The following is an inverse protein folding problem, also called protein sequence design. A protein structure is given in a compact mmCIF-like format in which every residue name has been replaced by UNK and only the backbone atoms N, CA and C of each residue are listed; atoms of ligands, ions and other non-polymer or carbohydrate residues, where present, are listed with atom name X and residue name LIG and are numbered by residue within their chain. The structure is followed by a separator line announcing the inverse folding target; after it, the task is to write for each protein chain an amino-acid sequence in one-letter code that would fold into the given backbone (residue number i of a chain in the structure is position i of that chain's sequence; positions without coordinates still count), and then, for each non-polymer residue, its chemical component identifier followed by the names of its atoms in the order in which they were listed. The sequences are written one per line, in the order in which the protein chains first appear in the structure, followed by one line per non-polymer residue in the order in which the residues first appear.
data_IF_161491801305
#
_entry.id   IF_161491801305
#
_cell.length_a   1.000
_cell.length_b   1.000
_cell.length_c   1.000
_cell.angle_alpha   90.00
_cell.angle_beta   90.00
_cell.angle_gamma   90.00
#
_symmetry.space_group_name_H-M   'P 1'
#
loop_
_entity.id
_entity.type
_entity.pdbx_description
1 polymer ?
#
# COMPACT_ATOMS: atom_id res chain seq x y z
N UNK A 1 6.72 -47.83 -14.53
CA UNK A 1 6.49 -46.42 -14.66
C UNK A 1 5.05 -45.69 -15.22
N UNK A 2 4.04 -46.20 -16.03
CA UNK A 2 3.02 -45.13 -15.95
C UNK A 2 2.16 -45.13 -14.75
N UNK A 3 2.08 -45.77 -13.58
CA UNK A 3 1.08 -45.74 -12.64
C UNK A 3 1.69 -44.11 -11.66
N UNK A 4 2.51 -43.72 -12.39
CA UNK A 4 3.56 -42.52 -11.33
C UNK A 4 2.56 -41.50 -12.09
N UNK A 5 2.58 -41.22 -13.20
CA UNK A 5 2.48 -40.39 -14.41
C UNK A 5 1.01 -39.95 -13.81
N UNK A 6 0.08 -41.11 -13.76
CA UNK A 6 -1.33 -41.24 -13.43
C UNK A 6 -1.48 -40.53 -12.36
N UNK A 7 -0.84 -40.52 -11.65
CA UNK A 7 -1.26 -40.03 -9.89
C UNK A 7 -0.95 -39.11 -9.76
N UNK A 8 0.04 -38.47 -10.53
CA UNK A 8 0.47 -36.91 -10.77
C UNK A 8 0.04 -36.01 -11.40
N UNK A 9 -0.82 -36.54 -12.85
CA UNK A 9 -1.88 -35.94 -13.36
C UNK A 9 -3.29 -36.31 -12.70
N UNK A 10 -3.75 -36.95 -12.02
CA UNK A 10 -5.02 -37.11 -11.12
C UNK A 10 -4.98 -36.02 -9.99
N UNK A 11 -3.84 -35.53 -9.34
CA UNK A 11 -3.66 -34.63 -8.21
C UNK A 11 -3.29 -33.64 -8.67
N UNK A 12 -2.55 -33.10 -9.85
CA UNK A 12 -3.35 -32.36 -10.46
C UNK A 12 -4.37 -31.32 -11.00
N UNK A 13 -5.02 -32.44 -11.40
CA UNK A 13 -6.54 -32.28 -12.57
C UNK A 13 -7.62 -31.56 -10.88
N UNK A 14 -7.50 -32.47 -10.08
CA UNK A 14 -8.23 -32.00 -8.40
C UNK A 14 -7.84 -30.97 -7.94
N UNK A 15 -6.43 -30.64 -7.89
CA UNK A 15 -6.28 -29.24 -7.30
C UNK A 15 -6.23 -28.09 -8.52
N UNK A 16 -6.74 -28.03 -9.08
CA UNK A 16 -7.49 -27.56 -10.25
C UNK A 16 -8.69 -27.18 -10.23
N UNK A 17 -9.42 -28.10 -10.13
CA UNK A 17 -10.83 -28.34 -9.61
C UNK A 17 -10.85 -27.73 -8.71
N UNK A 18 -10.31 -27.72 -7.54
CA UNK A 18 -10.73 -27.06 -6.24
C UNK A 18 -10.55 -25.87 -6.38
N UNK A 19 -9.46 -25.46 -7.42
CA UNK A 19 -9.28 -23.87 -6.89
C UNK A 19 -10.48 -23.56 -7.64
N UNK A 20 -10.70 -24.17 -9.41
CA UNK A 20 -11.59 -23.89 -9.75
C UNK A 20 -13.06 -23.51 -9.44
N UNK A 21 -13.51 -24.35 -8.45
CA UNK A 21 -14.64 -24.46 -7.48
C UNK A 21 -14.39 -23.35 -6.29
N UNK A 22 -13.36 -22.65 -5.96
CA UNK A 22 -13.03 -21.49 -5.09
C UNK A 22 -13.04 -20.26 -6.04
N UNK A 23 -14.10 -20.02 -7.16
CA UNK A 23 -14.76 -19.28 -7.93
C UNK A 23 -15.82 -18.71 -6.74
N UNK A 24 -15.76 -17.72 -6.13
CA UNK A 24 -17.18 -16.88 -5.89
C UNK A 24 -17.70 -16.85 -6.53
N UNK A 25 -18.76 -16.72 -6.33
CA UNK A 25 -19.94 -16.28 -7.44
C UNK A 25 -19.80 -14.58 -7.32
N UNK A 26 -19.87 -13.55 -7.83
CA UNK A 26 -19.87 -12.14 -7.67
C UNK A 26 -21.07 -12.10 -7.33
N UNK A 27 -21.52 -11.39 -6.30
CA UNK A 27 -22.88 -11.13 -5.66
C UNK A 27 -23.08 -9.71 -6.29
N UNK A 28 -24.75 -9.53 -6.52
CA UNK A 28 -25.27 -8.24 -7.59
C UNK A 28 -24.47 -7.32 -7.57
N UNK A 29 -23.93 -6.94 -5.73
CA UNK A 29 -23.42 -5.86 -5.94
C UNK A 29 -22.37 -5.72 -5.53
N UNK A 30 -21.56 -6.81 -6.39
CA UNK A 30 -20.05 -6.85 -6.40
C UNK A 30 -19.01 -5.76 -7.15
N UNK A 31 -19.66 -4.23 -7.13
CA UNK A 31 -19.39 -3.25 -7.67
C UNK A 31 -18.75 -2.51 -6.98
N UNK A 32 -17.70 -1.62 -7.44
CA UNK A 32 -16.97 -0.24 -6.63
C UNK A 32 -18.28 0.57 -6.02
N UNK A 33 -18.75 0.87 -4.76
CA UNK A 33 -19.61 1.60 -4.60
C UNK A 33 -19.36 3.32 -3.81
N UNK A 34 -17.98 3.41 -3.61
CA UNK A 34 -17.75 4.50 -3.27
C UNK A 34 -16.10 4.95 -3.89
N UNK A 35 -15.59 5.93 -3.69
CA UNK A 35 -14.44 6.29 -3.83
C UNK A 35 -14.09 7.14 -3.08
N UNK A 36 -13.12 6.58 -1.94
CA UNK A 36 -12.09 7.74 -0.67
C UNK A 36 -11.26 8.20 -1.07
N UNK A 37 -11.07 9.36 -1.11
CA UNK A 37 -9.67 10.20 -1.12
C UNK A 37 -8.94 10.42 -0.04
N UNK A 38 -7.85 9.47 -0.08
CA UNK A 38 -6.66 9.52 1.28
C UNK A 38 -5.76 10.21 1.45
N UNK A 39 -5.90 11.16 -0.03
CA UNK A 39 -5.43 12.63 0.46
C UNK A 39 -4.87 13.73 1.16
N UNK A 40 -3.87 14.00 1.84
CA UNK A 40 -4.24 15.25 2.71
C UNK A 40 -3.24 16.71 2.03
N UNK A 41 -4.19 17.71 2.09
CA UNK A 41 -3.97 18.63 1.47
C UNK A 41 -2.34 19.72 2.21
N UNK A 42 -1.91 20.00 2.09
CA UNK A 42 -0.64 20.78 2.94
C UNK A 42 -1.29 22.31 3.75
N UNK A 43 -2.93 22.44 3.27
CA UNK A 43 -3.61 23.37 3.95
C UNK A 43 -4.22 23.35 4.92
N UNK A 44 -3.70 23.75 6.68
CA UNK A 44 -4.05 23.81 7.77
C UNK A 44 -5.12 24.83 7.59
N UNK A 45 -5.94 24.27 8.27
CA UNK A 45 -7.34 25.20 8.41
C UNK A 45 -7.62 26.60 8.37
N UNK A 46 -7.37 27.12 7.25
CA UNK A 46 -7.94 28.44 6.73
C UNK A 46 -8.52 28.62 5.34
N UNK A 47 -10.13 29.06 5.62
CA UNK A 47 -10.65 29.14 4.15
C UNK A 47 -9.90 30.26 3.16
N UNK A 48 -9.51 29.85 1.84
CA UNK A 48 -10.05 30.35 0.77
C UNK A 48 -8.81 31.94 1.31
N UNK A 49 -7.25 31.54 0.49
CA UNK A 49 -6.53 33.14 0.32
C UNK A 49 -6.11 32.66 -0.99
N UNK A 50 -6.11 33.03 -2.04
CA UNK A 50 -5.52 32.84 -3.31
C UNK A 50 -4.86 34.14 -2.94
N UNK A 51 -3.30 33.80 -2.75
CA UNK A 51 -2.01 34.72 -3.55
C UNK A 51 -1.02 34.16 -3.88
N UNK A 52 -0.37 35.06 -5.50
CA UNK A 52 0.01 34.21 -5.37
C UNK A 52 1.84 34.69 -4.77
N UNK A 53 2.39 33.97 -4.37
CA UNK A 53 3.70 33.68 -4.33
C UNK A 53 4.78 33.22 -5.49
N UNK A 54 5.64 33.83 -6.23
CA UNK A 54 6.61 32.99 -6.36
C UNK A 54 7.78 32.60 -5.99
N UNK A 55 7.61 31.72 -5.28
CA UNK A 55 8.06 30.76 -3.88
C UNK A 55 8.15 29.56 -4.67
N UNK A 56 8.94 28.08 -4.97
CA UNK A 56 8.82 26.99 -5.38
C UNK A 56 7.65 26.54 -4.01
N UNK A 57 6.51 25.56 -4.58
CA UNK A 57 5.48 25.34 -3.97
C UNK A 57 5.29 24.74 -2.54
N UNK A 58 6.66 24.42 -2.31
CA UNK A 58 6.97 22.75 -1.43
C UNK A 58 7.45 23.45 -0.01
N UNK A 59 7.28 24.24 0.38
CA UNK A 59 7.59 24.14 2.17
C UNK A 59 7.29 22.92 2.67
N UNK A 60 7.40 22.27 3.85
CA UNK A 60 7.85 20.98 4.36
C UNK A 60 6.45 20.99 5.41
N UNK A 61 5.71 20.87 4.40
CA UNK A 61 4.25 20.76 5.58
C UNK A 61 2.93 19.87 5.01
N UNK A 62 3.00 18.67 5.15
CA UNK A 62 2.61 17.34 5.20
C UNK A 62 1.17 17.14 3.92
N UNK A 63 2.03 17.59 2.54
CA UNK A 63 0.49 17.06 1.75
C UNK A 63 1.50 15.56 1.64
N UNK A 64 -0.03 15.25 1.11
CA UNK A 64 0.50 13.61 0.49
C UNK A 64 1.55 13.32 -0.41
N UNK A 65 2.74 12.09 0.20
CA UNK A 65 3.53 12.31 -1.16
C UNK A 65 3.82 10.96 -1.06
N UNK A 66 4.65 10.53 -2.39
CA UNK A 66 5.11 8.67 -2.66
C UNK A 66 6.50 9.42 -2.70
N UNK A 67 7.03 8.19 -2.45
CA UNK A 67 8.73 8.08 -2.01
C UNK A 67 8.96 6.41 -3.10
N UNK A 68 9.71 7.15 -4.29
CA UNK A 68 9.95 6.02 -5.28
C UNK A 68 11.10 5.09 -4.60
N UNK A 69 11.35 3.89 -5.27
CA UNK A 69 12.55 2.95 -5.04
C UNK A 69 13.59 3.49 -5.61
N UNK A 70 13.85 4.80 -6.27
CA UNK A 70 15.22 5.32 -6.94
C UNK A 70 15.99 6.06 -5.42
N UNK A 71 15.04 6.27 -4.24
CA UNK A 71 15.90 6.95 -3.07
C UNK A 71 16.44 6.24 -1.99
N UNK A 72 16.33 4.63 -2.56
CA UNK A 72 17.69 3.56 -2.02
C UNK A 72 18.65 3.44 -2.70
N UNK A 73 18.64 3.48 -4.33
CA UNK A 73 19.45 3.37 -5.55
C UNK A 73 19.02 3.90 -7.11
N UNK A 74 19.56 5.18 -7.40
CA UNK A 74 19.53 5.35 -8.52
C UNK A 74 19.17 4.47 -9.64
N UNK A 75 19.49 3.20 -9.90
CA UNK A 75 19.22 2.13 -10.97
C UNK A 75 17.61 1.53 -10.69
N UNK A 76 17.23 2.13 -9.69
CA UNK A 76 15.72 1.58 -9.34
C UNK A 76 14.65 3.20 -9.89
N UNK A 77 13.43 2.01 -10.12
CA UNK A 77 12.53 3.47 -10.80
C UNK A 77 12.24 4.42 -9.45
N UNK A 78 12.63 5.68 -10.81
CA UNK A 78 11.98 7.09 -10.11
C UNK A 78 10.15 7.34 -10.10
N UNK A 79 9.86 8.22 -9.74
CA UNK A 79 8.58 8.35 -9.71
C UNK A 79 7.71 8.06 -11.02
N UNK A 80 8.02 8.81 -12.10
CA UNK A 80 7.94 8.73 -13.74
C UNK A 80 7.76 7.06 -14.25
N UNK A 81 8.71 6.43 -13.40
CA UNK A 81 9.39 5.41 -13.98
C UNK A 81 8.63 4.07 -13.25
N UNK A 82 7.93 4.00 -12.28
CA UNK A 82 6.93 3.14 -11.70
C UNK A 82 6.02 2.59 -12.62
N UNK A 83 6.18 1.37 -12.81
CA UNK A 83 5.03 0.45 -13.72
C UNK A 83 3.22 1.03 -13.81
N UNK A 84 3.28 1.50 -14.37
CA UNK A 84 1.60 1.78 -14.18
C UNK A 84 0.67 0.58 -13.34
N UNK A 85 0.96 -0.60 -13.91
CA UNK A 85 0.39 -1.56 -13.32
C UNK A 85 0.47 -2.02 -11.92
N UNK A 86 2.04 -1.28 -10.80
CA UNK A 86 1.81 -0.90 -9.72
C UNK A 86 1.34 -0.29 -8.94
N UNK A 87 0.20 0.89 -9.87
CA UNK A 87 -0.27 2.27 -9.36
C UNK A 87 -1.71 1.98 -8.98
N UNK A 88 -2.19 0.56 -9.60
CA UNK A 88 -3.82 0.24 -9.58
C UNK A 88 -3.68 -1.40 -8.90
N UNK A 89 -3.69 -1.18 -7.56
CA UNK A 89 -3.92 -2.66 -6.78
C UNK A 89 -4.52 -3.45 -6.06
N UNK A 90 -5.16 -4.39 -5.63
CA UNK A 90 -5.67 -4.43 -3.99
C UNK A 90 -5.43 -3.57 -2.70
N UNK A 91 -6.05 -2.99 -1.75
CA UNK A 91 -5.69 -2.31 -0.83
C UNK A 91 -5.70 -3.63 0.40
N UNK A 92 -5.39 -3.48 1.28
CA UNK A 92 -5.06 -3.59 2.59
C UNK A 92 -4.68 -2.91 3.75
N UNK A 93 -5.70 -2.78 4.45
CA UNK A 93 -5.61 -1.90 5.63
C UNK A 93 -5.23 -3.07 6.83
N UNK A 94 -4.41 -2.37 7.56
CA UNK A 94 -3.48 -2.99 8.75
C UNK A 94 -3.99 -2.36 9.86
N UNK A 95 -4.85 -2.14 11.21
CA UNK A 95 -5.22 -1.49 12.13
C UNK A 95 -4.04 -1.76 12.96
N UNK A 96 -3.07 -0.62 13.81
CA UNK A 96 -2.20 -0.90 14.62
C UNK A 96 -2.25 0.07 15.80
N UNK A 97 -1.51 -0.17 16.58
CA UNK A 97 -1.89 1.23 18.02
C UNK A 97 -0.88 2.05 17.90
N UNK A 98 -0.99 3.14 18.08
CA UNK A 98 0.27 4.17 17.90
C UNK A 98 1.55 3.95 19.50
N UNK A 99 1.05 3.45 20.06
CA UNK A 99 2.33 3.06 21.28
C UNK A 99 3.27 2.52 20.64
N UNK A 100 3.44 1.37 19.54
CA UNK A 100 4.36 0.55 19.14
C UNK A 100 4.41 0.16 17.72
N UNK A 101 5.31 0.07 16.74
CA UNK A 101 5.79 0.03 15.55
C UNK A 101 4.52 -1.32 14.84
N UNK A 102 3.71 -1.21 13.64
CA UNK A 102 3.07 -2.29 13.15
C UNK A 102 3.50 -3.25 13.21
N UNK A 103 3.25 -4.36 13.59
CA UNK A 103 3.96 -5.72 13.79
C UNK A 103 3.72 -7.00 13.31
N UNK A 104 4.57 -7.90 13.37
CA UNK A 104 4.39 -9.23 12.38
C UNK A 104 2.57 -9.94 12.97
N UNK A 105 2.60 -9.60 14.73
CA UNK A 105 1.16 -9.68 15.40
C UNK A 105 -0.06 -8.96 14.58
N UNK A 106 -0.32 -8.30 14.27
CA UNK A 106 -0.97 -6.99 13.57
C UNK A 106 -1.05 -7.70 12.32
N UNK A 107 -0.21 -7.71 11.50
CA UNK A 107 0.13 -8.74 10.21
C UNK A 107 -0.84 -10.41 10.41
N UNK A 108 -0.68 -10.84 11.31
CA UNK A 108 -0.87 -11.91 11.48
C UNK A 108 -2.80 -11.68 11.78
N UNK A 109 -2.82 -10.80 12.71
CA UNK A 109 -4.51 -10.47 12.96
C UNK A 109 -5.04 -10.23 12.29
N UNK A 110 -4.62 -9.64 11.07
CA UNK A 110 -5.24 -9.07 10.06
C UNK A 110 -5.79 -10.23 8.78
N UNK A 111 -4.70 -11.49 8.69
CA UNK A 111 -4.81 -12.01 7.92
C UNK A 111 -5.78 -13.25 8.49
N UNK A 112 -5.94 -13.22 9.51
CA UNK A 112 -6.87 -14.35 10.43
C UNK A 112 -8.23 -13.51 10.50
N UNK A 113 -8.37 -12.34 10.37
CA UNK A 113 -9.79 -11.53 10.42
C UNK A 113 -10.46 -11.64 8.74
N UNK A 114 -9.16 -11.64 8.28
CA UNK A 114 -9.94 -10.94 6.63
C UNK A 114 -9.41 -11.41 5.76
N UNK A 115 -8.55 -12.87 5.61
CA UNK A 115 -7.50 -13.51 4.43
C UNK A 115 -6.54 -12.93 4.78
N UNK A 116 -5.77 -13.93 3.64
CA UNK A 116 -4.58 -13.39 3.45
C UNK A 116 -4.20 -12.70 2.59
N UNK A 117 -3.05 -11.08 2.68
CA UNK A 117 -2.84 -10.17 2.13
C UNK A 117 -2.90 -10.55 0.49
N UNK A 118 -3.72 -10.11 -0.08
CA UNK A 118 -3.06 -10.34 -1.53
C UNK A 118 -2.17 -9.87 -2.24
N UNK A 119 -0.96 -10.97 -3.03
CA UNK A 119 -0.09 -10.78 -3.62
C UNK A 119 -0.39 -9.56 -4.41
N UNK A 120 0.63 -8.55 -4.16
CA UNK A 120 1.17 -7.41 -5.61
C UNK A 120 0.26 -6.43 -4.68
N UNK A 121 0.06 -6.35 -3.49
CA UNK A 121 -1.12 -5.61 -2.83
C UNK A 121 -0.35 -4.28 -2.53
N UNK A 122 -1.07 -2.98 -2.27
CA UNK A 122 -0.51 -2.09 -1.28
C UNK A 122 -1.09 -2.44 0.04
N UNK A 123 -0.48 -1.90 1.25
CA UNK A 123 -0.45 -2.38 2.00
C UNK A 123 -0.75 -1.14 3.01
N UNK A 124 -1.75 -0.66 4.20
CA UNK A 124 -1.28 0.94 4.45
C UNK A 124 -1.54 0.75 6.04
N UNK A 125 -0.76 0.93 6.92
CA UNK A 125 -1.37 1.18 8.00
C UNK A 125 -2.00 2.34 8.99
N UNK A 126 -3.49 1.94 9.36
CA UNK A 126 -4.11 2.68 9.77
C UNK A 126 -3.86 2.71 11.34
N UNK A 127 -2.87 3.83 12.26
CA UNK A 127 -2.59 3.68 13.54
C UNK A 127 -2.77 4.71 14.69
N UNK A 128 -3.78 4.44 15.44
CA UNK A 128 -4.46 4.78 16.17
C UNK A 128 -3.66 5.52 16.95
N UNK A 129 -4.07 6.51 17.99
CA UNK A 129 -3.90 7.14 19.05
C UNK A 129 -2.61 7.73 19.01
N UNK A 130 -1.03 7.72 19.72
CA UNK A 130 -0.32 8.69 19.65
C UNK A 130 0.71 8.30 17.94
N UNK A 131 0.37 8.73 17.57
CA UNK A 131 1.31 8.61 16.16
C UNK A 131 3.02 8.48 15.58
N UNK A 132 3.46 9.53 17.06
CA UNK A 132 4.69 9.75 17.00
C UNK A 132 5.68 8.86 16.64
N UNK A 133 5.85 7.83 16.53
CA UNK A 133 6.59 6.53 16.48
C UNK A 133 5.78 5.64 15.81
N UNK A 134 4.78 6.02 14.61
CA UNK A 134 4.10 5.21 13.83
C UNK A 134 5.74 4.53 12.37
N UNK A 135 5.85 3.63 12.60
CA UNK A 135 6.72 2.65 11.85
C UNK A 135 6.28 1.43 11.35
N UNK A 136 6.48 0.38 10.33
CA UNK A 136 6.52 -0.74 10.62
C UNK A 136 7.63 -1.41 11.36
N UNK A 137 7.22 -2.66 12.04
CA UNK A 137 8.53 -3.14 12.49
C UNK A 137 9.40 -4.27 11.45
N UNK A 138 10.91 -4.32 11.63
CA UNK A 138 10.95 -4.93 10.53
C UNK A 138 10.86 -6.27 10.15
N UNK A 139 10.51 -6.80 11.12
CA UNK A 139 9.58 -8.45 10.62
C UNK A 139 8.76 -8.31 10.26
N UNK A 140 8.03 -7.21 10.35
CA UNK A 140 6.74 -6.96 9.66
C UNK A 140 7.00 -6.98 8.04
N UNK A 141 7.35 -5.51 7.76
CA UNK A 141 8.12 -5.43 6.35
C UNK A 141 8.51 -6.32 5.71
N UNK A 142 9.76 -7.25 6.48
CA UNK A 142 10.11 -8.46 5.40
C UNK A 142 9.09 -9.40 5.19
N UNK A 143 8.27 -9.68 5.57
CA UNK A 143 7.20 -10.94 5.65
C UNK A 143 6.43 -10.09 4.29
N UNK A 144 5.75 -8.71 4.55
CA UNK A 144 5.10 -8.21 3.03
C UNK A 144 5.51 -8.20 2.11
N UNK A 145 6.51 -7.96 2.02
CA UNK A 145 7.52 -7.58 1.07
C UNK A 145 7.92 -9.38 0.27
N UNK A 146 8.34 -9.94 1.47
CA UNK A 146 8.60 -11.28 0.85
C UNK A 146 7.72 -12.56 0.18
N UNK A 147 6.72 -12.40 1.32
CA UNK A 147 5.81 -13.53 1.53
C UNK A 147 4.26 -13.03 0.63
N UNK A 148 4.34 -11.54 0.63
CA UNK A 148 3.30 -10.98 -0.28
C UNK A 148 3.54 -10.58 -1.33
N UNK A 149 4.92 -10.37 -1.51
CA UNK A 149 4.94 -9.38 -2.88
C UNK A 149 4.15 -7.97 -3.09
N UNK A 150 4.37 -7.44 -1.93
CA UNK A 150 3.83 -6.19 -1.61
C UNK A 150 4.54 -4.92 -2.55
N UNK A 151 3.95 -4.37 -3.17
CA UNK A 151 4.60 -3.40 -4.10
C UNK A 151 4.02 -2.07 -3.37
N UNK A 152 3.70 -1.58 -2.38
CA UNK A 152 3.68 -0.20 -1.51
C UNK A 152 3.52 -0.28 -0.20
N UNK A 153 3.75 0.51 0.39
CA UNK A 153 3.84 0.64 2.00
C UNK A 153 3.37 1.79 2.38
N UNK A 154 2.32 2.14 3.08
CA UNK A 154 2.22 3.88 3.83
C UNK A 154 1.28 3.82 5.10
N UNK A 155 1.43 4.95 5.61
CA UNK A 155 0.78 5.42 6.45
C UNK A 155 0.11 6.65 7.02
N UNK A 156 -0.75 7.10 7.78
CA UNK A 156 -1.40 8.69 8.44
C UNK A 156 -0.35 10.00 8.53
N UNK A 157 0.82 8.59 8.99
CA UNK A 157 2.05 9.79 9.51
C UNK A 157 3.10 9.37 8.38
N UNK A 158 4.38 10.67 8.78
CA UNK A 158 5.50 10.56 7.54
C UNK A 158 6.30 9.38 7.90
N UNK A 159 6.50 8.34 7.50
CA UNK A 159 7.62 7.34 7.93
C UNK A 159 9.12 8.03 7.21
N UNK A 160 9.42 7.56 8.52
CA UNK A 160 11.14 7.77 8.63
C UNK A 160 12.34 7.49 7.13
N UNK A 161 12.62 8.19 6.26
CA UNK A 161 13.23 7.16 4.84
C UNK A 161 14.49 6.97 5.25
N UNK A 162 15.27 6.94 6.71
CA UNK A 162 16.40 6.22 7.18
C UNK A 162 16.09 5.06 7.80
N UNK A 163 14.85 4.77 8.36
CA UNK A 163 15.14 3.25 9.23
C UNK A 163 15.39 1.96 8.09
N UNK A 164 15.59 1.22 9.00
CA UNK A 164 15.76 -0.24 8.60
C UNK A 164 14.67 -0.65 7.76
N UNK A 165 13.17 -0.63 7.93
CA UNK A 165 12.41 -0.99 7.32
C UNK A 165 11.62 -0.44 6.30
N UNK A 166 12.19 0.57 6.43
CA UNK A 166 11.89 1.90 4.93
C UNK A 166 12.81 1.63 3.98
N UNK A 167 14.03 1.43 4.34
CA UNK A 167 15.50 0.86 3.21
C UNK A 167 15.31 0.22 2.57
N UNK A 168 14.50 -1.31 3.34
CA UNK A 168 14.45 -2.41 3.20
C UNK A 168 13.17 -2.48 2.29
N UNK A 169 12.24 -1.62 2.28
CA UNK A 169 10.88 -1.63 1.22
C UNK A 169 11.09 -1.14 -0.07
N UNK A 170 12.15 0.13 0.27
CA UNK A 170 12.59 0.67 -1.36
C UNK A 170 13.71 -0.19 -2.05
N UNK A 171 14.95 -0.61 -1.02
CA UNK A 171 15.45 -1.86 -2.04
C UNK A 171 14.71 -2.87 -2.55
N UNK A 172 13.65 -3.08 -2.16
CA UNK A 172 13.20 -4.23 -2.26
C UNK A 172 12.21 -3.64 -3.93
N UNK A 173 12.11 -2.62 -4.22
CA UNK A 173 11.30 -1.88 -5.28
C UNK A 173 9.98 -1.71 -4.90
N UNK A 174 9.69 -1.74 -3.61
CA UNK A 174 8.38 -1.16 -3.20
C UNK A 174 8.47 0.51 -2.97
N UNK A 175 6.90 1.19 -3.37
CA UNK A 175 6.94 2.32 -3.27
C UNK A 175 6.76 2.81 -1.68
N UNK A 176 6.55 3.81 -0.90
CA UNK A 176 6.16 4.55 0.00
C UNK A 176 5.47 5.45 -0.20
N UNK A 177 4.09 5.76 0.70
CA UNK A 177 2.89 6.83 1.06
C UNK A 177 2.96 7.13 2.32
N UNK A 178 3.21 8.47 2.39
CA UNK A 178 3.24 9.11 3.58
C UNK A 178 2.18 10.61 3.79
N UNK A 179 1.69 10.65 4.62
CA UNK A 179 0.81 11.29 4.88
C UNK A 179 -0.86 11.39 4.59
N UNK A 180 -1.05 9.93 4.67
CA UNK A 180 -2.36 9.67 4.07
C UNK A 180 -3.11 10.27 4.83
N UNK A 181 -4.67 10.08 4.87
CA UNK A 181 -5.47 10.42 5.70
C UNK A 181 -6.88 9.45 5.24
N UNK A 182 -8.17 9.99 6.24
CA UNK A 182 -9.16 9.04 5.81
C UNK A 182 -9.25 7.32 6.34
N UNK A 183 -8.35 6.76 6.48
CA UNK A 183 -7.85 5.62 6.46
C UNK A 183 -8.96 4.65 7.36
N UNK A 184 -9.74 5.27 8.35
CA UNK A 184 -11.16 5.30 9.01
C UNK A 184 -12.09 4.69 7.87
N UNK A 185 -11.69 5.44 6.91
CA UNK A 185 -13.27 5.25 5.87
C UNK A 185 -13.23 4.33 4.95
N UNK A 186 -11.73 3.66 5.15
CA UNK A 186 -11.93 2.67 4.37
C UNK A 186 -11.99 1.39 4.71
N UNK A 187 -12.33 -0.04 4.32
CA UNK A 187 -12.78 -1.64 5.13
C UNK A 187 -11.05 -1.84 5.06
N UNK A 188 -10.82 -2.47 5.53
CA UNK A 188 -9.14 -3.75 5.86
C UNK A 188 -9.05 -4.17 4.71
N UNK A 189 -10.35 -4.95 4.01
CA UNK A 189 -9.59 -5.61 2.81
C UNK A 189 -11.06 -5.58 1.93
N UNK A 190 -10.81 -5.97 0.81
CA UNK A 190 -11.68 -6.16 -0.55
C UNK A 190 -11.73 -4.70 -1.00
N UNK A 191 -11.02 -3.83 -0.96
CA UNK A 191 -10.68 -2.38 -1.73
C UNK A 191 -9.64 -2.72 -2.40
N UNK A 192 -9.73 -1.63 -3.99
CA UNK A 192 -8.32 -1.50 -4.46
C UNK A 192 -8.12 0.14 -4.43
N UNK A 193 -6.68 0.25 -4.51
CA UNK A 193 -6.38 1.19 -4.39
C UNK A 193 -5.02 1.90 -5.87
N UNK A 194 -5.92 3.11 -5.99
CA UNK A 194 -5.25 4.06 -6.95
C UNK A 194 -3.83 5.07 -6.41
N UNK A 195 -2.84 4.91 -7.00
CA UNK A 195 -1.77 6.19 -6.86
C UNK A 195 -1.77 6.25 -7.46
N UNK A 196 -1.56 7.60 -7.88
CA UNK A 196 -1.52 8.71 -8.78
C UNK A 196 -0.55 10.07 -8.75
N UNK A 197 0.56 9.27 -8.85
CA UNK A 197 1.61 10.61 -8.70
C UNK A 197 2.21 11.51 -9.85
N UNK A 198 2.41 12.59 -9.45
CA UNK A 198 2.53 13.80 -10.46
C UNK A 198 4.16 12.76 -11.32
N UNK A 199 3.81 12.75 -12.58
CA UNK A 199 4.87 12.35 -13.58
C UNK A 199 6.18 13.20 -13.60
N UNK A 200 7.02 13.25 -12.18
CA UNK A 200 8.30 14.12 -12.17
C UNK A 200 9.41 13.36 -12.62
N UNK A 201 10.25 13.71 -13.66
CA UNK A 201 11.31 12.92 -14.17
C UNK A 201 12.41 12.78 -13.22
N UNK A 202 12.71 11.58 -13.51
CA UNK A 202 13.61 11.05 -12.28
C UNK A 202 13.99 11.90 -11.01
N UNK A 203 12.63 11.68 -10.23
CA UNK A 203 12.56 12.39 -8.73
C UNK A 203 12.20 11.00 -8.37
N UNK A 204 12.86 10.97 -7.05
CA UNK A 204 13.01 10.29 -5.95
C UNK A 204 11.67 10.29 -4.95
N UNK A 205 10.91 11.44 -4.51
CA UNK A 205 9.91 11.48 -4.12
C UNK A 205 8.69 12.74 -4.84
N UNK A 206 7.37 13.08 -4.39
CA UNK A 206 6.80 13.88 -5.49
C UNK A 206 5.14 13.95 -4.63
N UNK A 207 4.46 14.70 -5.33
CA UNK A 207 3.22 14.77 -4.79
C UNK A 207 2.46 13.76 -5.71
N UNK A 208 1.26 13.23 -5.12
CA UNK A 208 0.37 12.01 -5.56
C UNK A 208 -0.92 12.06 -4.71
N UNK A 209 -2.01 11.57 -5.66
CA UNK A 209 -3.12 11.64 -5.45
C UNK A 209 -3.36 9.86 -5.23
N UNK A 210 -3.86 9.59 -3.62
CA UNK A 210 -4.25 8.03 -3.33
C UNK A 210 -5.80 8.29 -2.83
N UNK A 211 -6.17 7.28 -4.32
CA UNK A 211 -7.66 6.77 -4.05
C UNK A 211 -8.09 5.41 -3.23
N UNK A 212 -9.22 5.13 -3.01
CA UNK A 212 -9.58 3.85 -2.23
C UNK A 212 -10.77 3.94 -3.09
N UNK A 213 -10.89 3.03 -3.68
CA UNK A 213 -12.18 1.89 -4.49
C UNK A 213 -12.73 1.16 -3.63
N UNK A 214 -13.90 1.42 -3.03
CA UNK A 214 -15.02 0.70 -1.83
C UNK A 214 -15.87 -0.26 -2.74
N UNK A 215 -15.72 -1.39 -1.98
CA UNK A 215 -16.91 -2.21 -2.65
C UNK A 215 -18.19 -2.12 -1.70
#
# INVERSE_FOLDING_TARGET
MKIRTFVIGYVLALALLVFANRRSEIPPNAGFHSVIDLTSTSAGNNKVQAAASKKSPIEPGKATQIVAPSSYSPKLWSVDQIPGERLVAPLAVIHANGSSPVSMNDVVSYEKNYGEIPLGSVVLARVQGDVSNAAFSSDAMKFLLHARNVIGIGMEAEMMRNSEPDTYALSHSAYLLNNLNNLEKVPASGSMVMVAPSKLRAATAGPVRVLALVR
#
